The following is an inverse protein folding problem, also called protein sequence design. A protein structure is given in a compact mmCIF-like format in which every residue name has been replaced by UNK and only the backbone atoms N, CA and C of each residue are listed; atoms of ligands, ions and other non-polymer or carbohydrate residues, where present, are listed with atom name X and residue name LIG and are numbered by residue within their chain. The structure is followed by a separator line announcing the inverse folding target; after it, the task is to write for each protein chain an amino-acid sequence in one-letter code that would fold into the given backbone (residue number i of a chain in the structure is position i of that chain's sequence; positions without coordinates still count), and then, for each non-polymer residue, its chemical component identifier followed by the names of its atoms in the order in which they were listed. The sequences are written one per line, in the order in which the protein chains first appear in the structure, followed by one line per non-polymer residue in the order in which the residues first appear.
data_IF_702091744961
#
_entry.id   IF_702091744961
#
_cell.length_a   1.000
_cell.length_b   1.000
_cell.length_c   1.000
_cell.angle_alpha   90.00
_cell.angle_beta   90.00
_cell.angle_gamma   90.00
#
_symmetry.space_group_name_H-M   'P 1'
#
loop_
_entity.id
_entity.type
_entity.pdbx_description
1 polymer ?
#
# COMPACT_ATOMS: atom_id res chain seq x y z
N UNK A 1 18.76 -28.98 4.73
CA UNK A 1 18.64 -27.53 5.31
C UNK A 1 17.03 -27.65 4.94
N UNK A 2 16.06 -27.38 5.19
CA UNK A 2 14.45 -27.93 4.77
C UNK A 2 13.86 -26.16 4.94
N UNK A 3 13.50 -26.16 4.34
CA UNK A 3 12.39 -24.57 4.49
C UNK A 3 11.17 -25.18 4.01
N UNK A 4 10.41 -24.34 5.34
CA UNK A 4 8.89 -24.49 5.22
C UNK A 4 8.59 -23.29 4.58
N UNK A 5 7.50 -22.95 3.87
CA UNK A 5 6.54 -22.22 2.84
C UNK A 5 5.27 -22.02 3.42
N UNK A 6 4.81 -20.96 4.21
CA UNK A 6 3.84 -20.39 5.26
C UNK A 6 2.75 -19.58 4.50
N UNK A 7 1.60 -19.99 3.89
CA UNK A 7 0.84 -18.81 3.84
C UNK A 7 -0.41 -18.29 4.39
N UNK A 8 -0.10 -16.84 4.60
CA UNK A 8 -0.44 -16.59 5.93
C UNK A 8 -1.82 -15.23 5.22
N UNK A 9 -3.18 -16.09 5.46
CA UNK A 9 -4.48 -14.99 4.51
C UNK A 9 -4.83 -13.79 5.17
N UNK A 10 -4.08 -13.96 6.77
CA UNK A 10 -4.30 -12.42 7.77
C UNK A 10 -3.15 -11.72 8.18
N UNK A 11 -3.25 -10.47 7.51
CA UNK A 11 -1.46 -9.73 8.02
C UNK A 11 -1.70 -9.11 9.62
N UNK A 12 -2.57 -9.90 9.91
CA UNK A 12 -2.63 -9.48 11.85
C UNK A 12 -1.63 -10.27 12.69
N UNK A 13 -1.42 -11.98 12.20
CA UNK A 13 -1.39 -12.95 12.46
C UNK A 13 0.72 -12.77 12.16
N UNK A 14 1.02 -12.03 11.25
CA UNK A 14 2.15 -11.75 11.04
C UNK A 14 3.24 -11.70 12.40
N UNK A 15 2.67 -10.95 13.09
CA UNK A 15 4.02 -10.34 14.56
C UNK A 15 3.93 -11.35 15.36
N UNK A 16 2.69 -12.36 15.71
CA UNK A 16 3.29 -13.44 16.65
C UNK A 16 3.47 -14.60 16.01
N UNK A 17 3.39 -14.75 14.63
CA UNK A 17 4.49 -15.82 13.94
C UNK A 17 5.69 -15.42 14.08
N UNK A 18 6.18 -14.33 13.53
CA UNK A 18 7.22 -13.24 13.63
C UNK A 18 8.21 -13.80 15.16
N UNK A 19 7.26 -13.88 16.51
CA UNK A 19 7.64 -13.52 17.66
C UNK A 19 8.06 -15.46 17.53
N UNK A 20 7.21 -15.97 17.27
CA UNK A 20 7.21 -17.81 17.83
C UNK A 20 8.69 -18.02 17.16
N UNK A 21 8.87 -17.47 15.42
CA UNK A 21 10.01 -18.00 14.94
C UNK A 21 11.37 -17.69 15.63
N UNK A 22 11.52 -16.65 15.64
CA UNK A 22 12.66 -16.01 16.70
C UNK A 22 12.59 -16.40 18.54
N UNK A 23 11.73 -17.05 18.43
CA UNK A 23 11.97 -17.57 20.16
C UNK A 23 12.78 -19.22 20.08
N UNK A 24 12.01 -19.47 18.66
CA UNK A 24 12.28 -20.86 18.09
C UNK A 24 14.11 -20.65 17.73
N UNK A 25 14.29 -19.48 17.37
CA UNK A 25 15.81 -19.42 17.04
C UNK A 25 15.41 -19.85 15.50
N UNK A 26 14.41 -19.73 14.76
CA UNK A 26 14.42 -19.59 13.36
C UNK A 26 14.79 -18.70 12.38
N UNK A 27 15.56 -19.06 11.53
CA UNK A 27 15.53 -17.93 10.41
C UNK A 27 14.14 -17.99 9.48
N UNK A 28 13.86 -16.54 9.14
CA UNK A 28 13.01 -16.63 8.27
C UNK A 28 12.95 -14.87 7.27
N UNK A 29 12.40 -15.39 6.33
CA UNK A 29 12.32 -13.62 5.69
C UNK A 29 10.64 -13.62 4.79
N UNK A 30 9.82 -12.50 4.81
CA UNK A 30 8.68 -12.86 3.82
C UNK A 30 8.86 -12.44 2.30
N UNK A 31 8.15 -12.95 1.66
CA UNK A 31 7.77 -12.87 -0.03
C UNK A 31 6.71 -12.39 -0.12
N UNK A 32 6.41 -11.62 -0.14
CA UNK A 32 5.37 -10.51 -0.83
C UNK A 32 4.94 -11.04 -2.28
N UNK A 33 4.22 -11.87 -2.28
CA UNK A 33 3.59 -11.62 -4.28
C UNK A 33 2.50 -10.53 -4.06
N UNK A 34 3.17 -9.50 -5.00
CA UNK A 34 2.81 -8.38 -5.00
C UNK A 34 1.35 -8.95 -5.91
N UNK A 35 0.02 -8.43 -5.22
CA UNK A 35 -0.85 -9.06 -5.60
C UNK A 35 -1.36 -8.22 -7.45
N UNK A 36 -1.60 -9.57 -8.35
CA UNK A 36 -1.42 -9.37 -9.86
C UNK A 36 -2.61 -8.57 -10.25
N UNK A 37 -3.69 -8.06 -9.54
CA UNK A 37 -4.48 -7.40 -9.53
C UNK A 37 -4.53 -6.07 -8.61
N UNK A 38 -3.74 -5.33 -8.33
CA UNK A 38 -4.28 -3.60 -8.49
C UNK A 38 -3.74 -3.11 -9.74
N UNK A 39 -4.95 -3.61 -10.30
CA UNK A 39 -5.03 -2.55 -11.75
C UNK A 39 -5.89 -1.16 -11.51
N UNK A 40 -4.27 -0.40 -11.00
CA UNK A 40 -4.76 1.13 -10.09
C UNK A 40 -5.57 1.55 -11.37
N UNK A 41 -6.55 2.01 -11.52
CA UNK A 41 -7.32 2.95 -12.46
C UNK A 41 -6.68 4.19 -13.27
N UNK A 42 -6.55 4.33 -14.36
CA UNK A 42 -5.74 5.63 -14.98
C UNK A 42 -5.90 6.95 -14.34
N UNK A 43 -6.99 7.48 -13.57
CA UNK A 43 -7.29 8.17 -13.00
C UNK A 43 -6.62 8.36 -11.28
N UNK A 44 -6.54 7.16 -10.80
CA UNK A 44 -5.80 7.47 -9.63
C UNK A 44 -4.55 6.47 -9.57
N UNK A 45 -3.36 6.75 -10.80
CA UNK A 45 -2.34 6.67 -11.18
C UNK A 45 -1.80 8.33 -11.24
N UNK A 46 -2.95 9.29 -12.16
CA UNK A 46 -2.84 10.20 -11.96
C UNK A 46 -2.95 11.21 -10.81
N UNK A 47 -3.75 10.50 -9.92
CA UNK A 47 -4.38 11.10 -8.48
C UNK A 47 -2.79 11.18 -8.11
N UNK A 48 -1.88 10.07 -7.76
CA UNK A 48 -1.19 9.43 -7.30
C UNK A 48 0.13 10.23 -7.48
N UNK A 49 0.41 10.56 -8.85
CA UNK A 49 1.56 11.46 -9.52
C UNK A 49 1.43 12.97 -9.26
N UNK A 50 0.75 13.12 -9.33
CA UNK A 50 0.32 14.96 -8.90
C UNK A 50 0.48 14.77 -7.37
N UNK A 51 -0.02 14.09 -6.33
CA UNK A 51 0.29 13.98 -4.67
C UNK A 51 1.98 13.87 -4.53
N UNK A 52 2.29 12.93 -5.51
CA UNK A 52 4.05 12.99 -5.19
C UNK A 52 4.60 13.95 -5.76
N UNK A 53 4.12 14.76 -7.00
CA UNK A 53 4.87 15.92 -7.13
C UNK A 53 4.62 16.80 -6.17
N UNK A 54 3.78 16.87 -5.36
CA UNK A 54 2.95 18.48 -4.51
C UNK A 54 3.53 17.90 -3.18
N UNK A 55 4.21 16.53 -2.85
CA UNK A 55 5.15 16.77 -1.71
C UNK A 55 6.53 16.40 -2.46
N UNK A 56 7.01 16.62 -3.14
CA UNK A 56 8.78 16.97 -3.83
C UNK A 56 8.53 18.24 -3.78
N UNK A 57 7.92 19.26 -4.15
CA UNK A 57 7.40 20.67 -4.14
C UNK A 57 7.75 21.16 -2.92
N UNK A 58 7.62 20.59 -1.86
CA UNK A 58 7.11 20.90 -0.32
C UNK A 58 5.70 21.35 -0.36
N UNK A 59 4.46 21.38 -1.21
CA UNK A 59 3.21 22.13 -0.51
C UNK A 59 2.30 21.05 0.06
N UNK A 60 3.35 19.92 1.02
CA UNK A 60 2.73 19.30 1.92
C UNK A 60 3.78 18.89 2.83
N UNK A 61 2.97 19.02 4.02
CA UNK A 61 3.83 18.85 5.03
C UNK A 61 4.39 17.82 5.78
N UNK A 62 3.29 16.98 5.44
CA UNK A 62 3.44 15.19 6.12
C UNK A 62 2.49 14.36 5.09
N UNK A 63 2.37 13.22 5.35
CA UNK A 63 1.86 11.83 4.66
C UNK A 63 0.57 11.98 4.70
N UNK A 64 0.01 12.16 5.47
CA UNK A 64 -1.46 12.32 6.24
C UNK A 64 -2.09 13.65 5.50
N UNK A 65 -1.82 14.87 5.14
CA UNK A 65 -2.02 16.12 4.62
C UNK A 65 -1.88 15.35 2.80
N UNK A 66 -0.99 14.46 2.38
CA UNK A 66 -1.03 14.37 0.93
C UNK A 66 -1.58 12.88 0.44
N UNK A 67 -1.84 12.23 1.17
CA UNK A 67 -3.34 11.24 1.69
C UNK A 67 -4.58 12.18 1.54
N UNK A 68 -5.11 12.76 2.54
CA UNK A 68 -6.40 13.50 2.13
C UNK A 68 -6.29 14.44 0.85
N UNK A 69 -5.14 15.24 0.11
CA UNK A 69 -5.25 15.64 -1.05
C UNK A 69 -5.33 14.62 -2.67
N UNK A 70 -4.57 13.79 -1.86
CA UNK A 70 -4.97 12.09 -2.90
C UNK A 70 -6.22 12.42 -3.57
N UNK A 71 -7.09 11.67 -2.39
CA UNK A 71 -8.45 10.76 -1.76
C UNK A 71 -9.73 12.58 -2.42
N UNK A 72 -9.23 13.76 -2.41
CA UNK A 72 -9.90 14.27 -2.47
C UNK A 72 -10.12 14.78 -3.91
N UNK A 73 -8.78 14.70 -4.65
CA UNK A 73 -8.82 14.68 -6.02
C UNK A 73 -9.59 13.60 -7.26
N UNK A 74 -9.39 12.17 -6.13
CA UNK A 74 -9.64 11.37 -7.03
C UNK A 74 -11.22 11.37 -6.93
N UNK A 75 -12.21 12.00 -5.73
CA UNK A 75 -13.11 12.12 -5.63
C UNK A 75 -13.90 13.46 -6.68
N UNK A 76 -13.35 14.54 -6.44
CA UNK A 76 -13.43 15.54 -7.77
C UNK A 76 -13.36 14.89 -9.22
N UNK A 77 -12.30 14.16 -9.56
CA UNK A 77 -12.30 13.23 -10.72
C UNK A 77 -13.59 12.15 -10.94
N UNK A 78 -13.76 11.44 -10.44
CA UNK A 78 -14.95 10.75 -10.22
C UNK A 78 -16.36 11.31 -9.99
N UNK A 79 -16.56 12.55 -9.99
CA UNK A 79 -17.48 13.59 -10.12
C UNK A 79 -18.10 13.78 -11.82
N UNK A 80 -16.37 14.25 -12.16
CA UNK A 80 -16.34 14.80 -13.27
C UNK A 80 -16.94 13.66 -13.91
N UNK A 81 -16.08 12.35 -13.75
CA UNK A 81 -16.23 11.00 -14.71
C UNK A 81 -17.65 10.78 -15.16
N UNK A 82 -18.54 10.68 -14.00
CA UNK A 82 -20.43 10.58 -13.60
C UNK A 82 -20.94 11.34 -13.82
N UNK A 83 -21.18 12.49 -14.47
CA UNK A 83 -21.99 13.53 -15.29
C UNK A 83 -21.79 13.58 -16.55
N UNK A 84 -22.48 12.64 -17.11
CA UNK A 84 -23.16 12.53 -18.40
C UNK A 84 -24.78 11.88 -18.44
#
# INVERSE_FOLDING_TARGET
MNTVRVEIEDDKDIPQLEKLLTELGYKFYFEFEPEESAIIPEAALFGIAEGLKDRNEGKVFDNFQARQRIDRKISEMQQKAGGQ
#
